data_IF_540422448596
#
_entry.id   IF_540422448596
#
_cell.length_a   1.000
_cell.length_b   1.000
_cell.length_c   1.000
_cell.angle_alpha   90.00
_cell.angle_beta   90.00
_cell.angle_gamma   90.00
#
_symmetry.space_group_name_H-M   'P 1'
#
loop_
_entity.id
_entity.type
_entity.pdbx_description
1 polymer ?
#
# COMPACT_ATOMS: atom_id res chain seq x y z
N UNK A 1 28.44 1.41 -11.69
CA UNK A 1 27.35 2.10 -11.14
C UNK A 1 26.34 1.87 -11.54
N UNK A 2 25.49 1.50 -10.54
CA UNK A 2 24.36 0.93 -11.18
C UNK A 2 23.23 2.11 -11.03
N UNK A 3 22.82 2.81 -12.47
CA UNK A 3 22.03 3.63 -12.67
C UNK A 3 20.45 3.39 -12.26
N UNK A 4 20.43 3.33 -10.86
CA UNK A 4 18.94 3.43 -10.39
C UNK A 4 18.01 4.65 -11.13
N UNK A 5 17.17 3.72 -11.79
CA UNK A 5 16.20 4.50 -12.93
C UNK A 5 15.46 5.77 -11.97
N UNK A 6 15.15 7.02 -12.13
CA UNK A 6 14.56 7.58 -11.22
C UNK A 6 13.64 7.08 -10.91
N UNK A 7 13.08 7.34 -9.70
CA UNK A 7 11.96 6.82 -8.75
C UNK A 7 11.07 7.64 -8.94
N UNK A 8 9.76 7.78 -9.62
CA UNK A 8 8.58 8.19 -9.66
C UNK A 8 7.54 8.11 -8.85
N UNK A 9 6.83 9.48 -8.54
CA UNK A 9 6.02 8.78 -7.04
C UNK A 9 4.46 9.48 -7.62
N UNK A 10 3.98 8.44 -7.05
CA UNK A 10 2.34 8.93 -7.66
C UNK A 10 1.71 9.11 -6.03
N UNK A 11 0.58 9.53 -6.41
CA UNK A 11 -0.36 10.15 -5.36
C UNK A 11 -1.61 9.85 -5.82
N UNK A 12 -2.41 9.02 -5.15
CA UNK A 12 -3.55 8.59 -5.56
C UNK A 12 -4.30 8.12 -4.36
N UNK A 13 -5.89 7.65 -4.56
CA UNK A 13 -6.65 6.69 -3.54
C UNK A 13 -6.52 5.34 -3.95
N UNK A 14 -6.21 4.59 -3.41
CA UNK A 14 -6.72 2.99 -3.62
C UNK A 14 -7.90 2.97 -3.75
N UNK A 15 -8.22 2.28 -4.99
CA UNK A 15 -10.24 2.15 -5.48
C UNK A 15 -10.34 0.72 -5.37
N UNK A 16 -9.45 -0.54 -5.75
CA UNK A 16 -9.48 -1.65 -5.83
C UNK A 16 -8.61 -2.56 -5.55
N UNK A 17 -8.53 -3.84 -4.89
CA UNK A 17 -7.59 -4.19 -4.65
C UNK A 17 -7.84 -5.96 -5.32
N UNK A 18 -6.98 -5.85 -6.34
CA UNK A 18 -7.45 -7.03 -7.84
C UNK A 18 -6.86 -8.35 -7.38
N UNK A 19 -5.93 -8.18 -6.78
CA UNK A 19 -5.10 -9.53 -5.71
C UNK A 19 -4.35 -9.08 -4.59
N UNK A 20 -4.11 -10.09 -3.55
CA UNK A 20 -3.40 -9.82 -2.20
C UNK A 20 -3.09 -10.77 -1.86
N UNK A 21 -1.38 -10.96 -1.39
CA UNK A 21 -0.74 -12.45 -0.64
C UNK A 21 -0.87 -12.22 0.48
N UNK A 22 -1.36 -12.08 1.29
CA UNK A 22 -1.15 -12.25 3.05
C UNK A 22 0.07 -12.75 3.09
N UNK A 23 0.63 -13.58 2.61
CA UNK A 23 1.75 -14.23 3.41
C UNK A 23 2.98 -13.60 2.81
N UNK A 24 3.07 -13.12 1.54
CA UNK A 24 4.38 -12.34 1.00
C UNK A 24 4.52 -11.03 1.02
N UNK A 25 2.90 -10.49 1.36
CA UNK A 25 2.26 -8.81 0.93
C UNK A 25 2.51 -8.37 -0.36
N UNK A 26 1.90 -9.29 -1.08
CA UNK A 26 2.50 -9.08 -2.83
C UNK A 26 0.61 -8.69 -2.91
N UNK A 27 1.03 -7.89 -3.80
CA UNK A 27 -0.59 -6.91 -3.98
C UNK A 27 -0.47 -6.50 -5.62
N UNK A 28 -1.52 -6.76 -6.22
CA UNK A 28 -1.95 -5.69 -7.60
C UNK A 28 -3.31 -4.89 -7.17
N UNK A 29 -2.98 -4.11 -7.52
CA UNK A 29 -4.12 -2.88 -7.20
C UNK A 29 -4.59 -2.02 -8.49
N UNK A 30 -5.23 -1.29 -8.23
CA UNK A 30 -6.22 0.25 -8.59
C UNK A 30 -5.85 1.29 -8.10
N UNK A 31 -5.00 2.13 -8.30
CA UNK A 31 -4.98 3.66 -7.68
C UNK A 31 -5.75 4.56 -8.43
N UNK A 32 -6.56 5.39 -8.16
CA UNK A 32 -6.92 6.31 -9.26
C UNK A 32 -6.07 8.00 -8.58
N UNK A 33 -5.49 8.41 -9.61
CA UNK A 33 -4.35 9.25 -9.48
C UNK A 33 -5.28 10.72 -9.77
N UNK A 34 -5.08 11.57 -9.53
CA UNK A 34 -5.61 13.55 -9.25
C UNK A 34 -7.22 12.61 -9.50
N UNK A 35 -7.60 14.12 -10.48
CA UNK A 35 -8.85 14.23 -10.73
C UNK A 35 -9.41 13.83 -11.92
N UNK A 36 -8.91 12.67 -12.41
CA UNK A 36 -8.93 11.99 -14.11
C UNK A 36 -9.63 10.53 -13.48
N UNK A 37 -10.16 9.76 -14.56
CA UNK A 37 -10.87 9.32 -13.66
C UNK A 37 -10.00 8.04 -14.40
N UNK A 38 -8.62 7.87 -14.93
CA UNK A 38 -8.05 6.76 -14.90
C UNK A 38 -7.28 6.32 -13.65
N UNK A 39 -7.26 5.10 -13.87
CA UNK A 39 -7.19 3.81 -12.93
C UNK A 39 -5.75 2.90 -13.11
N UNK A 40 -4.78 3.81 -12.28
CA UNK A 40 -3.37 3.16 -12.27
C UNK A 40 -3.25 1.77 -11.75
N UNK A 41 -2.75 1.12 -12.76
CA UNK A 41 -2.28 -0.44 -11.74
C UNK A 41 -1.00 -0.50 -11.45
N UNK A 42 -1.08 -0.94 -9.72
CA UNK A 42 -0.23 -0.80 -9.21
C UNK A 42 0.06 -2.34 -8.77
N UNK A 43 1.75 -2.83 -8.85
CA UNK A 43 1.96 -4.06 -8.23
C UNK A 43 3.14 -4.01 -7.38
N UNK A 44 3.28 -4.80 -6.11
CA UNK A 44 4.67 -4.91 -5.27
C UNK A 44 4.18 -5.46 -4.20
N UNK A 45 4.97 -4.88 -2.96
CA UNK A 45 4.82 -5.48 -1.39
C UNK A 45 3.91 -4.14 -0.84
N UNK A 46 3.19 -4.27 -0.11
CA UNK A 46 2.51 -3.40 0.32
C UNK A 46 1.41 -4.32 1.47
N UNK A 47 1.45 -3.74 2.80
CA UNK A 47 0.59 -4.23 3.72
C UNK A 47 0.17 -3.09 4.52
N UNK A 48 -1.30 -3.48 4.79
CA UNK A 48 -1.96 -2.74 5.92
C UNK A 48 -2.61 -0.99 5.29
N UNK A 49 -3.21 -1.51 4.29
CA UNK A 49 -3.60 -0.70 2.85
C UNK A 49 -5.31 -1.05 2.68
N UNK A 50 -6.33 -0.53 2.66
CA UNK A 50 -7.59 -0.44 2.35
C UNK A 50 -7.88 0.06 1.47
N UNK A 51 -8.93 -0.38 0.31
CA UNK A 51 -9.55 0.62 -0.66
C UNK A 51 -10.54 1.48 -0.03
N UNK A 52 -9.99 2.97 -0.08
CA UNK A 52 -10.64 4.19 0.27
C UNK A 52 -9.44 5.12 1.12
N UNK A 53 -7.93 4.38 1.34
CA UNK A 53 -6.76 5.68 1.75
C UNK A 53 -6.37 5.94 0.67
N UNK A 54 -5.70 7.24 0.84
CA UNK A 54 -4.65 7.85 0.50
C UNK A 54 -3.10 7.32 0.59
N UNK A 55 -2.86 7.16 -1.05
CA UNK A 55 -1.45 6.83 -0.78
C UNK A 55 -0.29 7.42 -1.64
N UNK A 56 0.78 7.60 -1.32
CA UNK A 56 2.39 8.03 -1.85
C UNK A 56 2.93 6.60 -2.09
N UNK A 57 3.00 6.65 -3.11
CA UNK A 57 3.66 5.64 -3.70
C UNK A 57 5.15 6.22 -4.78
N UNK A 58 6.31 5.76 -4.34
CA UNK A 58 7.14 5.92 -5.07
C UNK A 58 7.84 4.63 -5.73
N UNK A 59 8.45 4.21 -7.05
CA UNK A 59 8.55 3.15 -7.61
C UNK A 59 8.45 3.78 -9.56
N UNK A 60 8.63 2.63 -10.12
CA UNK A 60 9.20 2.27 -11.72
C UNK A 60 8.03 2.06 -12.37
N UNK A 61 7.59 2.70 -13.60
CA UNK A 61 6.86 2.10 -14.72
C UNK A 61 7.35 1.32 -15.53
N UNK A 62 6.64 -0.10 -15.57
CA UNK A 62 6.28 -1.50 -16.28
C UNK A 62 5.60 -1.63 -17.26
N UNK A 63 6.06 -2.17 -18.40
CA UNK A 63 5.00 -2.60 -19.34
C UNK A 63 5.15 -4.28 -19.12
N UNK A 64 4.12 -4.90 -18.78
CA UNK A 64 4.01 -6.59 -18.96
C UNK A 64 3.25 -6.48 -20.13
N UNK A 65 3.79 -7.29 -21.02
CA UNK A 65 3.44 -8.56 -22.31
C UNK A 65 2.13 -8.36 -22.52
N UNK A 66 1.62 -8.41 -21.50
CA UNK A 66 0.27 -9.34 -21.42
C UNK A 66 -0.71 -8.23 -20.62
N UNK A 67 -0.21 -7.82 -19.88
CA UNK A 67 -1.45 -6.67 -18.73
C UNK A 67 -0.89 -5.51 -19.05
N UNK A 68 -0.26 -4.31 -19.79
CA UNK A 68 0.17 -3.20 -20.38
C UNK A 68 1.03 -2.76 -18.94
N UNK A 69 0.37 -1.32 -18.90
CA UNK A 69 0.90 -0.49 -18.40
C UNK A 69 1.25 -1.33 -17.10
N UNK A 70 1.61 -1.25 -15.90
CA UNK A 70 1.75 -1.37 -14.65
C UNK A 70 2.68 -0.47 -13.68
N UNK A 71 3.08 0.09 -12.56
CA UNK A 71 3.91 0.79 -12.01
C UNK A 71 4.36 -0.42 -10.63
N UNK A 72 5.53 -0.46 -10.67
CA UNK A 72 6.34 -1.32 -10.08
C UNK A 72 6.82 -0.46 -8.32
N UNK A 73 6.10 -0.98 -7.58
CA UNK A 73 6.18 -0.39 -5.92
C UNK A 73 7.56 -0.42 -5.75
N UNK A 74 8.49 0.60 -4.88
CA UNK A 74 9.64 0.48 -3.99
C UNK A 74 9.14 0.50 -2.93
N UNK A 75 8.72 1.76 -2.47
CA UNK A 75 8.00 2.49 -1.31
C UNK A 75 6.62 2.82 -1.50
N UNK A 76 6.57 2.98 -0.25
CA UNK A 76 4.90 3.56 -0.37
C UNK A 76 5.06 4.42 1.12
N UNK A 77 3.86 5.70 1.28
CA UNK A 77 3.42 6.11 2.56
C UNK A 77 1.88 6.35 2.51
N UNK A 78 1.36 6.23 3.71
CA UNK A 78 -0.27 6.15 3.83
C UNK A 78 -0.21 7.43 4.48
N UNK A 79 -0.95 8.65 3.71
CA UNK A 79 -1.12 10.10 4.17
C UNK A 79 -2.03 10.52 4.75
N UNK A 80 -3.20 9.83 4.85
CA UNK A 80 -4.63 9.99 5.99
C UNK A 80 -5.56 8.55 6.05
N UNK A 81 -6.05 8.89 7.30
CA UNK A 81 -5.70 7.50 8.10
C UNK A 81 -6.17 6.43 7.53
N UNK A 82 -4.89 5.28 7.63
CA UNK A 82 -4.88 3.75 7.47
C UNK A 82 -5.65 4.00 8.85
N UNK A 83 -6.81 2.92 8.01
CA UNK A 83 -8.08 2.80 8.96
C UNK A 83 -7.56 1.67 9.79
N UNK A 84 -8.04 1.79 11.10
CA UNK A 84 -7.55 1.23 12.71
C UNK A 84 -7.61 -0.11 12.03
N UNK A 85 -8.91 -0.58 11.12
CA UNK A 85 -8.87 -2.12 10.88
C UNK A 85 -7.81 -2.41 9.81
N UNK A 86 -7.52 -1.72 8.79
CA UNK A 86 -6.29 -2.09 7.62
C UNK A 86 -5.02 -2.46 8.58
N UNK A 87 -5.06 -1.27 9.53
CA UNK A 87 -3.60 -1.65 10.42
C UNK A 87 -3.94 -2.62 11.61
N UNK A 88 -4.81 -3.08 11.68
CA UNK A 88 -5.01 -4.20 12.51
C UNK A 88 -4.95 -5.50 11.55
N UNK A 89 -5.54 -5.51 10.64
CA UNK A 89 -5.39 -6.90 9.49
C UNK A 89 -4.31 -7.31 9.60
N UNK A 90 -2.69 -6.15 9.33
CA UNK A 90 -1.74 -6.31 8.93
C UNK A 90 -1.00 -6.57 10.00
N UNK A 91 -1.49 -6.10 11.37
CA UNK A 91 -0.23 -6.81 12.54
C UNK A 91 -1.02 -8.18 12.71
N UNK A 92 -2.31 -8.04 12.86
CA UNK A 92 -2.82 -10.02 12.94
C UNK A 92 -2.79 -10.60 11.91
N UNK A 93 -2.23 -10.08 10.48
CA UNK A 93 -1.81 -11.40 9.75
C UNK A 93 -0.14 -12.64 9.50
N UNK A 94 0.41 -12.26 10.58
CA UNK A 94 1.54 -12.84 11.30
C UNK A 94 2.90 -12.99 10.75
N UNK A 95 2.68 -11.57 9.84
CA UNK A 95 3.83 -11.43 8.71
C UNK A 95 5.06 -10.54 9.55
N UNK A 96 4.41 -9.95 10.40
CA UNK A 96 5.48 -9.27 11.73
C UNK A 96 5.77 -10.88 12.62
N UNK A 97 6.59 -11.24 12.61
CA UNK A 97 7.45 -12.01 13.53
C UNK A 97 7.24 -11.78 15.37
N UNK A 98 6.44 -12.04 15.85
CA UNK A 98 6.51 -11.29 17.44
C UNK A 98 5.10 -10.06 17.82
N UNK A 99 4.16 -10.06 16.51
CA UNK A 99 3.36 -8.98 17.14
C UNK A 99 2.06 -10.17 16.59
N UNK A 100 1.43 -10.74 17.64
CA UNK A 100 0.43 -11.23 18.05
C UNK A 100 -1.04 -10.36 18.25
N UNK A 101 -2.04 -10.89 17.77
CA UNK A 101 -3.74 -10.03 17.88
C UNK A 101 -3.82 -9.05 19.07
N UNK A 102 -2.93 -9.36 19.97
CA UNK A 102 -3.14 -8.81 21.84
C UNK A 102 -2.65 -6.85 21.33
N UNK A 103 -0.54 -7.47 20.46
CA UNK A 103 0.03 -6.65 20.56
C UNK A 103 -0.60 -5.82 19.34
N UNK A 104 -1.05 -6.21 18.42
CA UNK A 104 -1.88 -5.10 17.25
C UNK A 104 -2.85 -4.48 17.68
N UNK A 105 -3.70 -4.54 18.52
CA UNK A 105 -4.66 -3.98 19.32
C UNK A 105 -4.06 -3.22 20.03
N UNK A 106 -3.23 -3.33 20.92
CA UNK A 106 -2.29 -1.96 21.75
C UNK A 106 -1.46 -1.35 20.71
N UNK A 107 -1.15 -1.60 20.17
CA UNK A 107 0.15 -0.90 19.18
C UNK A 107 -1.34 -0.04 18.36
N UNK A 108 -2.33 -0.76 17.78
CA UNK A 108 -3.60 0.69 17.06
C UNK A 108 -4.51 1.51 18.23
N UNK A 109 -4.48 0.97 19.21
CA UNK A 109 -4.92 1.57 20.35
C UNK A 109 -4.18 2.97 21.08
N UNK A 110 -2.73 2.64 20.74
CA UNK A 110 -1.88 2.96 21.46
C UNK A 110 -1.74 4.30 20.65
N UNK A 111 -1.38 4.15 19.06
CA UNK A 111 -1.13 5.37 18.23
C UNK A 111 -2.31 5.74 17.46
N UNK A 112 -3.35 4.24 16.89
CA UNK A 112 -4.58 4.95 16.00
C UNK A 112 -5.33 5.96 16.23
N UNK A 113 -5.15 7.13 17.32
CA UNK A 113 -6.01 8.02 18.18
C UNK A 113 -4.82 9.01 17.88
N UNK A 114 -4.19 9.02 18.05
CA UNK A 114 -3.13 10.29 18.93
C UNK A 114 -2.00 10.92 17.60
N UNK A 115 -2.25 10.16 16.74
CA UNK A 115 -1.36 10.27 15.73
C UNK A 115 -2.16 11.52 14.35
N UNK A 116 -3.10 12.37 14.84
CA UNK A 116 -3.45 13.57 14.03
C UNK A 116 -3.50 14.84 14.78
N UNK A 117 -2.05 14.75 15.66
CA UNK A 117 -1.94 16.14 16.08
C UNK A 117 -0.63 16.47 15.89
#
# INVERSE_FOLDING_TARGET
MNPSLPLTALEGKLEQITYFNKETLYIIAKLKTGNTDNLVTVVGFMGGVSPGEALRINGTWETHPKYGQQFRIKSYDVTLPASVEGIMDYLQSGIIKGIGPMMASRMVKRFGADTLN
#
